data_IF_194562350413
#
_entry.id   IF_194562350413
#
_cell.length_a   1.000
_cell.length_b   1.000
_cell.length_c   1.000
_cell.angle_alpha   90.00
_cell.angle_beta   90.00
_cell.angle_gamma   90.00
#
_symmetry.space_group_name_H-M   'P 1'
#
loop_
_entity.id
_entity.type
_entity.pdbx_description
1 polymer ?
#
# COMPACT_ATOMS: atom_id res chain seq x y z
N UNK A 1 2.45 -0.83 -8.82
CA UNK A 1 1.62 0.37 -8.47
C UNK A 1 2.32 0.73 -7.16
N UNK A 2 1.69 2.37 -7.01
CA UNK A 2 1.82 3.27 -6.33
C UNK A 2 0.53 3.39 -5.81
N UNK A 3 0.48 3.83 -4.49
CA UNK A 3 -0.47 4.22 -3.60
C UNK A 3 -0.37 5.09 -2.93
N UNK A 4 -0.98 5.57 -1.41
CA UNK A 4 -1.02 6.41 -0.24
C UNK A 4 -0.70 5.88 0.75
N UNK A 5 0.17 6.00 2.07
CA UNK A 5 0.00 5.68 3.19
C UNK A 5 1.11 6.95 3.95
N UNK A 6 1.61 6.83 5.45
CA UNK A 6 2.23 7.87 6.08
C UNK A 6 2.87 9.14 5.21
N UNK A 7 3.91 7.97 4.32
CA UNK A 7 4.93 9.64 3.90
C UNK A 7 4.41 10.42 2.79
N UNK A 8 4.77 11.71 3.12
CA UNK A 8 4.27 12.94 2.20
C UNK A 8 4.58 12.59 0.49
N UNK A 9 4.35 11.46 0.08
CA UNK A 9 4.69 11.28 -1.68
C UNK A 9 3.93 9.59 -1.48
N UNK A 10 3.62 9.09 -2.95
CA UNK A 10 3.58 8.14 -3.68
C UNK A 10 4.57 7.30 -2.96
N UNK A 11 4.12 6.41 -2.61
CA UNK A 11 4.71 4.60 -1.78
C UNK A 11 4.38 3.50 -3.19
N UNK A 12 5.60 3.10 -3.41
CA UNK A 12 5.92 1.61 -3.93
C UNK A 12 5.13 0.71 -3.15
N UNK A 13 4.69 -0.60 -3.52
CA UNK A 13 4.77 -1.63 -2.17
C UNK A 13 5.77 -2.99 -2.81
N UNK A 14 6.48 -3.14 -1.59
CA UNK A 14 7.56 -4.39 -2.19
C UNK A 14 6.91 -5.46 -2.39
N UNK A 15 7.29 -6.46 -3.28
CA UNK A 15 6.50 -7.68 -3.47
C UNK A 15 7.42 -8.90 -2.93
N UNK A 16 6.88 -9.32 -1.74
CA UNK A 16 7.68 -10.49 -0.97
C UNK A 16 7.45 -11.56 -1.59
N UNK A 17 6.41 -12.30 -2.63
CA UNK A 17 6.47 -13.07 -3.36
C UNK A 17 7.13 -13.63 -4.20
N UNK A 18 8.09 -12.23 -4.93
CA UNK A 18 9.08 -12.60 -6.32
C UNK A 18 9.89 -13.57 -6.00
N UNK A 19 9.62 -14.47 -7.01
CA UNK A 19 10.12 -15.70 -7.25
C UNK A 19 11.90 -15.60 -7.24
N UNK A 20 12.25 -14.33 -8.36
CA UNK A 20 13.61 -13.99 -7.74
C UNK A 20 14.67 -13.55 -6.86
N UNK A 21 13.89 -13.26 -5.59
CA UNK A 21 14.58 -12.97 -4.12
C UNK A 21 14.85 -11.94 -4.48
N UNK A 22 14.92 -11.01 -5.23
CA UNK A 22 15.29 -9.45 -5.42
C UNK A 22 14.60 -8.84 -3.90
N UNK A 23 13.56 -8.59 -4.15
CA UNK A 23 12.86 -7.76 -3.26
C UNK A 23 13.40 -8.48 -1.79
N UNK A 24 13.42 -9.86 -1.44
CA UNK A 24 13.94 -10.28 -0.52
C UNK A 24 15.45 -9.32 0.15
N UNK A 25 16.18 -9.95 -0.53
CA UNK A 25 17.57 -9.32 -0.81
C UNK A 25 17.95 -7.59 -0.35
N UNK A 26 16.87 -7.52 -1.12
CA UNK A 26 17.02 -5.57 -0.98
C UNK A 26 16.47 -5.31 0.60
N UNK A 27 14.97 -5.93 0.84
CA UNK A 27 14.84 -5.52 2.83
C UNK A 27 15.42 -6.06 3.36
N UNK A 28 16.38 -7.01 3.28
CA UNK A 28 17.51 -7.31 4.08
C UNK A 28 18.95 -6.05 4.17
N UNK A 29 19.22 -5.36 3.24
CA UNK A 29 20.21 -4.98 2.53
C UNK A 29 19.47 -3.06 3.25
N UNK A 30 18.27 -3.30 3.37
CA UNK A 30 18.03 -2.17 4.08
C UNK A 30 17.81 -1.82 5.21
N UNK A 31 17.45 -2.93 5.90
CA UNK A 31 17.47 -2.91 7.57
C UNK A 31 18.67 -3.10 8.10
N UNK A 32 19.67 -3.79 7.28
CA UNK A 32 21.26 -3.97 7.94
C UNK A 32 22.11 -2.97 7.70
N UNK A 33 21.38 -1.75 6.62
CA UNK A 33 21.94 -0.23 6.39
C UNK A 33 21.27 0.36 7.34
N UNK A 34 19.86 0.20 7.59
CA UNK A 34 19.61 1.32 8.93
C UNK A 34 19.78 0.79 10.68
N UNK A 35 20.38 -0.26 11.12
CA UNK A 35 20.63 -1.04 11.97
C UNK A 35 22.10 -0.79 12.70
N UNK A 36 22.88 -0.12 11.04
CA UNK A 36 24.15 0.80 11.03
C UNK A 36 24.05 1.72 11.48
N UNK A 37 23.19 2.74 11.59
CA UNK A 37 23.07 3.98 11.98
C UNK A 37 22.59 3.91 13.73
N UNK A 38 21.34 3.25 13.59
CA UNK A 38 20.83 2.97 14.74
C UNK A 38 20.36 1.86 15.53
N UNK A 39 21.17 1.14 16.02
CA UNK A 39 20.82 -0.39 16.55
C UNK A 39 19.46 -0.67 17.12
N UNK A 40 18.94 -1.37 16.95
CA UNK A 40 17.63 -1.64 17.14
C UNK A 40 17.77 -3.56 17.55
N UNK A 41 16.97 -3.79 18.48
CA UNK A 41 16.56 -5.69 18.74
C UNK A 41 15.86 -5.92 18.00
N UNK A 42 14.46 -5.55 17.40
CA UNK A 42 13.57 -5.87 16.76
C UNK A 42 12.67 -4.84 16.08
N UNK A 43 11.89 -5.43 14.97
CA UNK A 43 11.29 -4.33 14.19
C UNK A 43 9.71 -4.50 13.90
N UNK A 44 8.64 -3.58 14.29
CA UNK A 44 7.46 -3.81 14.17
C UNK A 44 7.44 -3.56 12.83
N UNK A 45 6.65 -4.54 12.06
CA UNK A 45 6.07 -4.80 10.79
C UNK A 45 4.36 -4.31 11.28
N UNK A 46 3.61 -3.01 10.70
CA UNK A 46 2.68 -2.25 10.59
C UNK A 46 2.04 -2.21 9.25
N UNK A 47 0.21 -1.76 8.80
CA UNK A 47 -0.40 -1.90 7.64
C UNK A 47 0.37 -2.70 6.29
N UNK A 48 0.54 -4.11 6.36
CA UNK A 48 1.02 -4.78 6.34
C UNK A 48 -0.27 -6.00 4.99
N UNK A 49 -1.56 -5.51 5.20
CA UNK A 49 -2.30 -5.81 4.56
C UNK A 49 -2.36 -6.47 2.98
N UNK A 50 -2.00 -5.37 2.50
CA UNK A 50 -1.33 -4.03 2.89
C UNK A 50 -2.18 -2.96 2.85
N UNK A 51 -2.00 -1.76 3.60
CA UNK A 51 -2.84 -0.85 3.82
C UNK A 51 -2.87 0.41 2.46
N UNK A 52 -3.88 0.90 1.50
CA UNK A 52 -3.47 1.98 0.89
C UNK A 52 -5.17 3.02 1.46
N UNK A 53 -4.21 4.26 1.40
CA UNK A 53 -5.51 5.95 2.20
C UNK A 53 -6.04 5.89 1.02
N UNK A 54 -7.69 5.81 1.26
CA UNK A 54 -8.55 6.75 0.16
C UNK A 54 -9.02 6.23 -0.57
N UNK A 55 -8.44 4.69 -1.68
CA UNK A 55 -8.49 4.25 -2.43
C UNK A 55 -10.25 4.56 -2.99
N UNK A 56 -10.29 5.02 -4.26
CA UNK A 56 -11.62 4.93 -4.99
C UNK A 56 -12.26 6.62 -4.16
N UNK A 57 -11.90 6.91 -3.14
CA UNK A 57 -12.37 8.45 -2.55
C UNK A 57 -11.62 9.58 -3.34
N UNK A 58 -12.33 10.73 -4.27
CA UNK A 58 -12.13 11.49 -4.74
C UNK A 58 -11.15 12.58 -3.50
N UNK A 59 -11.72 12.87 -2.38
CA UNK A 59 -11.44 14.00 -1.23
C UNK A 59 -10.99 12.84 0.26
N UNK A 60 -9.79 12.44 0.25
CA UNK A 60 -9.22 11.38 1.39
C UNK A 60 -9.52 12.58 2.56
N UNK A 61 -9.62 11.99 3.81
CA UNK A 61 -9.29 12.71 5.02
C UNK A 61 -8.39 13.41 5.25
N UNK A 62 -6.64 13.41 4.31
CA UNK A 62 -5.48 13.86 4.30
C UNK A 62 -5.43 14.86 3.66
N UNK A 63 -6.50 15.25 2.73
CA UNK A 63 -6.34 16.33 1.69
C UNK A 63 -6.46 17.84 2.54
N UNK A 64 -7.22 17.82 3.69
CA UNK A 64 -7.12 18.73 4.56
C UNK A 64 -6.10 19.00 6.01
N UNK A 65 -5.32 18.39 5.71
CA UNK A 65 -4.03 17.73 6.51
C UNK A 65 -2.89 19.10 6.39
N UNK A 66 -2.89 20.14 7.12
CA UNK A 66 -1.86 20.95 6.70
C UNK A 66 0.06 20.04 6.57
N UNK A 67 -0.19 18.69 7.16
CA UNK A 67 1.01 18.14 7.08
C UNK A 67 1.28 17.05 6.50
N UNK A 68 -0.14 17.16 5.46
CA UNK A 68 -0.02 15.87 4.44
C UNK A 68 -0.40 16.78 3.27
N UNK A 69 0.43 16.41 1.91
CA UNK A 69 0.05 16.85 0.87
C UNK A 69 -1.21 16.22 -0.22
N UNK A 70 -1.36 17.03 -0.51
CA UNK A 70 -2.90 16.07 -1.86
C UNK A 70 -2.50 15.15 -2.84
N UNK A 71 -2.32 13.96 -2.19
CA UNK A 71 -1.65 13.14 -3.40
C UNK A 71 -2.82 12.32 -3.71
N UNK A 72 -3.01 11.99 -4.74
CA UNK A 72 -4.14 11.22 -5.69
C UNK A 72 -4.18 9.90 -4.93
N UNK A 73 -5.09 9.12 -4.30
CA UNK A 73 -5.01 7.99 -4.16
C UNK A 73 -5.12 7.26 -5.32
N UNK A 74 -4.67 5.74 -4.88
CA UNK A 74 -5.20 4.94 -5.92
C UNK A 74 -6.85 4.80 -6.31
N UNK A 75 -6.78 4.68 -7.48
CA UNK A 75 -8.08 4.37 -7.95
C UNK A 75 -8.42 3.47 -8.90
N UNK A 76 -9.55 2.62 -8.43
CA UNK A 76 -9.37 0.73 -8.95
C UNK A 76 -10.66 0.76 -10.58
N UNK A 77 -10.44 0.53 -11.45
CA UNK A 77 -11.29 1.38 -12.67
C UNK A 77 -12.59 0.35 -12.02
N UNK A 78 -13.52 0.79 -12.23
CA UNK A 78 -15.05 0.55 -11.53
C UNK A 78 -16.45 0.82 -12.07
N UNK A 79 -15.85 1.70 -13.45
CA UNK A 79 -16.76 1.58 -14.64
C UNK A 79 -16.52 0.87 -15.85
N UNK A 80 -17.05 0.04 -15.96
CA UNK A 80 -16.97 -0.53 -17.87
C UNK A 80 -15.51 -1.53 -18.46
N UNK A 81 -14.50 -1.17 -17.12
CA UNK A 81 -13.60 -1.76 -17.47
C UNK A 81 -13.54 -3.10 -17.79
N UNK A 82 -12.68 -3.54 -18.83
CA UNK A 82 -12.01 -5.18 -19.41
C UNK A 82 -11.84 -5.54 -18.14
N UNK A 83 -11.05 -5.03 -17.18
CA UNK A 83 -10.68 -5.23 -15.93
C UNK A 83 -10.82 -5.51 -14.64
N UNK A 84 -12.27 -5.59 -14.77
CA UNK A 84 -13.42 -5.76 -13.86
C UNK A 84 -13.51 -7.17 -13.06
N UNK A 85 -13.17 -8.05 -14.18
CA UNK A 85 -12.79 -9.72 -13.72
C UNK A 85 -11.98 -9.98 -12.43
N UNK A 86 -10.86 -9.01 -12.69
CA UNK A 86 -9.89 -9.03 -11.99
C UNK A 86 -9.63 -8.67 -10.80
N UNK A 87 -10.88 -7.59 -10.41
CA UNK A 87 -11.14 -6.57 -9.22
C UNK A 87 -12.05 -7.57 -8.25
N UNK A 88 -12.67 -8.88 -8.58
CA UNK A 88 -13.61 -9.48 -7.71
C UNK A 88 -12.69 -10.61 -7.68
N UNK A 89 -12.47 -11.04 -6.66
CA UNK A 89 -11.68 -12.21 -6.21
C UNK A 89 -12.36 -13.36 -6.11
N UNK A 90 -12.51 -14.84 -6.80
CA UNK A 90 -12.94 -15.67 -6.82
C UNK A 90 -13.32 -16.02 -5.13
N UNK A 91 -12.38 -15.80 -4.49
CA UNK A 91 -12.89 -15.78 -2.82
C UNK A 91 -13.15 -14.51 -2.40
N UNK A 92 -13.84 -14.15 -1.49
CA UNK A 92 -14.16 -12.91 -1.62
C UNK A 92 -13.90 -12.21 -0.04
N UNK A 93 -12.93 -11.70 0.72
CA UNK A 93 -12.73 -11.44 2.10
C UNK A 93 -14.07 -10.48 2.68
N UNK A 94 -14.02 -10.60 4.10
CA UNK A 94 -15.00 -9.76 4.65
C UNK A 94 -15.11 -8.54 4.58
N UNK A 95 -13.87 -8.23 4.23
CA UNK A 95 -13.62 -6.56 4.34
C UNK A 95 -14.70 -6.24 2.71
N UNK A 96 -14.88 -7.54 1.65
CA UNK A 96 -15.66 -6.54 0.27
C UNK A 96 -16.69 -6.54 0.65
N UNK A 97 -17.49 -7.26 1.64
CA UNK A 97 -18.97 -6.89 2.25
C UNK A 97 -19.57 -5.90 2.68
N UNK A 98 -18.35 -4.84 3.49
CA UNK A 98 -18.04 -3.76 4.17
C UNK A 98 -18.37 -2.65 3.27
N UNK A 99 -17.58 -2.90 1.89
CA UNK A 99 -18.00 -1.76 1.19
C UNK A 99 -18.92 -1.76 0.39
N UNK A 100 -20.35 -1.48 0.98
CA UNK A 100 -21.01 -1.58 0.19
C UNK A 100 -20.76 0.35 -0.71
N UNK A 101 -20.72 0.37 -2.04
CA UNK A 101 -20.84 0.85 -3.34
C UNK A 101 -22.64 2.28 -2.40
#
# INVERSE_FOLDING_TARGET
MLGVVWPDRHVAFPDFLDPTDATKNWWIQEIVNFHKKVPHDGIWIDMNEPAAFGTNEEYPWYFQMADHPNIKPLWCPTNNSTDRQWEVPPFQTHAVYHYKH
#
